data_IF_387806458973
#
_entry.id   IF_387806458973
#
_cell.length_a   1.000
_cell.length_b   1.000
_cell.length_c   1.000
_cell.angle_alpha   90.00
_cell.angle_beta   90.00
_cell.angle_gamma   90.00
#
_symmetry.space_group_name_H-M   'P 1'
#
loop_
_entity.id
_entity.type
_entity.pdbx_description
1 polymer ?
#
# COMPACT_ATOMS: atom_id res chain seq x y z
N UNK A 1 1.01 -20.49 11.52
CA UNK A 1 1.08 -20.12 10.20
C UNK A 1 0.45 -18.96 9.65
N UNK A 2 0.93 -17.74 9.38
CA UNK A 2 0.72 -16.55 9.38
C UNK A 2 0.20 -16.71 7.86
N UNK A 3 -0.98 -16.86 6.95
CA UNK A 3 -1.65 -17.28 5.80
C UNK A 3 -1.69 -15.70 4.78
N UNK A 4 -0.91 -15.53 4.04
CA UNK A 4 -1.20 -14.19 3.42
C UNK A 4 -2.04 -14.11 1.84
N UNK A 5 -2.85 -13.41 1.93
CA UNK A 5 -3.79 -13.58 0.52
C UNK A 5 -3.88 -12.27 0.16
N UNK A 6 -3.71 -11.72 -1.29
CA UNK A 6 -4.18 -10.41 -1.96
C UNK A 6 -5.22 -10.07 -3.04
N UNK A 7 -5.77 -9.55 -3.27
CA UNK A 7 -6.29 -9.01 -3.66
C UNK A 7 -5.31 -7.34 -4.60
N UNK A 8 -6.31 -6.79 -5.67
CA UNK A 8 -5.59 -5.71 -6.86
C UNK A 8 -4.14 -5.08 -5.74
N UNK A 9 -4.22 -4.23 -4.75
CA UNK A 9 -3.97 -3.82 -3.98
C UNK A 9 -3.55 -3.29 -2.40
N UNK A 10 -4.44 -4.71 -2.05
CA UNK A 10 -4.27 -5.03 -0.73
C UNK A 10 -3.81 -6.80 0.00
N UNK A 11 -2.97 -6.24 1.19
CA UNK A 11 -2.86 -7.69 1.63
C UNK A 11 -3.22 -8.08 2.89
N UNK A 12 -4.10 -9.40 2.72
CA UNK A 12 -4.38 -9.94 4.29
C UNK A 12 -3.29 -10.50 5.10
N UNK A 13 -2.89 -9.93 6.40
CA UNK A 13 -1.98 -10.91 6.78
C UNK A 13 -3.05 -11.60 8.02
N UNK A 14 -2.78 -12.95 8.63
CA UNK A 14 -3.56 -13.13 9.37
C UNK A 14 -3.01 -14.13 10.11
N UNK A 15 -2.94 -14.28 11.41
CA UNK A 15 -2.23 -14.75 12.40
C UNK A 15 -3.18 -15.52 13.96
N UNK A 16 -2.60 -15.81 15.23
CA UNK A 16 -3.12 -16.22 16.30
C UNK A 16 -3.90 -14.69 16.85
N UNK A 17 -4.99 -14.94 16.85
CA UNK A 17 -5.74 -13.44 17.18
C UNK A 17 -5.76 -12.10 16.85
N UNK A 18 -5.30 -12.15 15.70
CA UNK A 18 -5.21 -10.78 14.96
C UNK A 18 -5.65 -11.19 13.12
N UNK A 19 -6.20 -10.23 12.64
CA UNK A 19 -6.36 -10.38 10.96
C UNK A 19 -5.95 -8.63 10.60
N UNK A 20 -4.90 -8.12 10.23
CA UNK A 20 -4.01 -7.24 9.69
C UNK A 20 -4.70 -6.86 7.87
N UNK A 21 -5.46 -5.95 7.64
CA UNK A 21 -5.65 -5.55 6.22
C UNK A 21 -4.48 -4.39 6.04
N UNK A 22 -3.52 -4.78 4.88
CA UNK A 22 -2.44 -3.72 4.56
C UNK A 22 -2.90 -3.08 3.40
N UNK A 23 -3.42 -2.02 3.48
CA UNK A 23 -4.06 -0.75 2.39
C UNK A 23 -5.62 -1.27 2.16
N UNK A 24 -6.48 -0.84 1.75
CA UNK A 24 -7.94 -1.14 1.32
C UNK A 24 -8.59 -0.51 0.07
N UNK A 25 -7.35 -0.62 -0.38
CA UNK A 25 -8.07 -0.16 -2.20
C UNK A 25 -8.26 1.30 -2.66
N UNK A 26 -9.33 0.90 -3.57
CA UNK A 26 -9.90 2.32 -4.37
C UNK A 26 -11.32 2.46 -4.03
N UNK A 27 -11.83 2.14 -2.93
CA UNK A 27 -13.32 1.88 -2.33
C UNK A 27 -13.87 1.25 -3.43
N UNK A 28 -15.28 1.37 -3.12
CA UNK A 28 -16.22 1.19 -4.29
C UNK A 28 -16.89 1.67 -5.61
N UNK A 29 -15.80 3.12 -6.04
CA UNK A 29 -15.77 3.52 -7.16
C UNK A 29 -14.40 3.53 -8.21
N UNK A 30 -14.71 3.35 -9.30
CA UNK A 30 -13.30 3.63 -10.21
C UNK A 30 -12.76 4.87 -9.41
N UNK A 31 -11.40 5.12 -9.78
CA UNK A 31 -10.94 6.24 -9.50
C UNK A 31 -10.06 6.79 -10.88
N UNK A 32 -10.45 7.68 -11.80
CA UNK A 32 -10.43 8.70 -12.77
C UNK A 32 -9.31 9.11 -12.75
N UNK A 33 -8.65 9.01 -14.21
CA UNK A 33 -7.02 9.32 -14.54
C UNK A 33 -7.58 10.75 -14.98
N UNK A 34 -6.56 11.59 -14.41
CA UNK A 34 -6.93 13.14 -14.07
C UNK A 34 -6.48 13.42 -15.80
N UNK A 35 -7.12 14.09 -16.37
CA UNK A 35 -7.13 14.62 -17.83
C UNK A 35 -5.95 15.61 -17.92
N UNK A 36 -5.57 16.41 -17.34
CA UNK A 36 -4.17 17.36 -17.11
C UNK A 36 -2.91 16.42 -16.87
N UNK A 37 -2.96 15.89 -16.22
CA UNK A 37 -2.15 14.74 -16.10
C UNK A 37 -1.78 13.69 -17.65
N UNK A 38 -2.62 13.14 -18.00
CA UNK A 38 -2.57 12.17 -19.22
C UNK A 38 -2.21 13.31 -20.40
N UNK A 39 -2.61 14.72 -20.27
CA UNK A 39 -2.59 15.53 -21.35
C UNK A 39 -0.57 16.11 -20.85
N UNK A 40 -0.33 16.32 -20.15
CA UNK A 40 1.25 16.60 -19.79
C UNK A 40 1.71 15.10 -20.01
N UNK A 41 1.68 14.14 -19.66
CA UNK A 41 2.27 12.69 -19.94
C UNK A 41 2.49 12.72 -21.30
N UNK A 42 1.60 12.79 -22.29
CA UNK A 42 1.55 13.06 -23.50
C UNK A 42 0.81 11.10 -24.10
N UNK A 43 -0.34 11.24 -22.75
CA UNK A 43 -0.64 9.72 -23.33
C UNK A 43 -2.02 9.92 -23.89
N UNK A 44 -2.04 9.12 -25.51
CA UNK A 44 -2.77 8.94 -26.30
C UNK A 44 -2.86 7.79 -26.98
N UNK A 45 -4.80 7.42 -26.90
CA UNK A 45 -5.48 7.51 -25.76
C UNK A 45 -5.19 7.85 -24.84
N UNK A 46 -5.99 8.38 -23.73
CA UNK A 46 -5.76 8.87 -22.09
C UNK A 46 -6.30 7.36 -21.46
N UNK A 47 -5.43 6.93 -20.13
CA UNK A 47 -6.26 5.99 -19.56
C UNK A 47 -7.51 6.62 -19.08
N UNK A 48 -8.67 5.59 -18.77
CA UNK A 48 -10.01 5.81 -18.08
C UNK A 48 -9.33 5.98 -16.71
N UNK A 49 -8.77 4.91 -15.78
CA UNK A 49 -8.96 5.16 -14.56
C UNK A 49 -7.66 4.70 -14.28
N UNK A 50 -7.17 5.37 -13.20
CA UNK A 50 -5.51 5.60 -11.99
C UNK A 50 -6.08 4.08 -11.61
N UNK A 51 -7.26 3.84 -11.14
CA UNK A 51 -7.56 2.50 -10.37
C UNK A 51 -8.84 1.90 -10.35
N UNK A 52 -9.34 0.75 -10.35
CA UNK A 52 -10.73 0.35 -10.32
C UNK A 52 -10.90 -0.06 -8.99
N UNK A 53 -12.41 0.30 -8.66
CA UNK A 53 -12.77 0.05 -7.45
C UNK A 53 -13.75 -1.28 -7.18
N UNK A 54 -14.25 -1.29 -5.99
CA UNK A 54 -15.22 -2.52 -6.14
C UNK A 54 -14.82 -4.08 -5.28
N UNK A 55 -13.33 -4.37 -5.58
CA UNK A 55 -12.86 -5.54 -5.16
C UNK A 55 -12.73 -5.94 -3.84
N UNK A 56 -12.80 -5.13 -2.95
CA UNK A 56 -11.99 -5.59 -1.48
C UNK A 56 -13.14 -6.18 -1.03
N UNK A 57 -14.82 -6.37 -1.28
CA UNK A 57 -15.94 -7.15 -0.01
C UNK A 57 -15.76 -8.73 -0.88
N UNK A 58 -15.47 -8.54 -2.20
CA UNK A 58 -15.11 -9.81 -2.99
C UNK A 58 -13.95 -10.86 -2.14
N UNK A 59 -12.91 -10.10 -2.50
CA UNK A 59 -11.57 -10.78 -1.91
C UNK A 59 -11.65 -11.08 -0.64
N UNK A 60 -12.01 -10.76 0.45
CA UNK A 60 -12.67 -10.68 1.59
C UNK A 60 -13.19 -11.89 1.70
N UNK A 61 -14.54 -11.64 1.23
CA UNK A 61 -15.54 -13.00 1.61
C UNK A 61 -14.65 -14.33 0.85
N UNK A 62 -13.94 -14.37 -0.46
CA UNK A 62 -13.09 -15.29 -1.18
C UNK A 62 -12.32 -15.66 0.04
N UNK A 63 -11.50 -15.05 0.97
CA UNK A 63 -10.77 -15.66 1.84
C UNK A 63 -11.17 -15.72 3.07
N UNK A 64 -12.83 -15.76 3.19
CA UNK A 64 -13.53 -16.37 4.60
C UNK A 64 -13.30 -15.02 5.23
N UNK A 65 -12.95 -13.86 5.32
CA UNK A 65 -13.19 -13.19 6.37
C UNK A 65 -14.12 -12.03 5.99
N UNK A 66 -14.57 -11.49 7.34
CA UNK A 66 -16.08 -10.57 7.21
C UNK A 66 -14.98 -9.15 7.47
N UNK A 67 -16.26 -8.37 7.13
CA UNK A 67 -15.05 -6.83 7.81
C UNK A 67 -15.09 -6.50 9.33
N UNK A 68 -15.74 -7.24 10.10
CA UNK A 68 -15.83 -7.77 11.91
C UNK A 68 -14.57 -7.99 12.23
N UNK A 69 -14.05 -8.97 11.46
CA UNK A 69 -12.92 -9.71 11.75
C UNK A 69 -11.40 -9.11 11.60
N UNK A 70 -11.42 -8.32 10.99
CA UNK A 70 -10.16 -7.24 10.83
C UNK A 70 -10.26 -6.65 12.12
N UNK A 71 -8.71 -6.75 12.35
CA UNK A 71 -8.83 -6.07 13.85
C UNK A 71 -7.73 -5.26 13.53
N UNK A 72 -7.14 -4.66 12.57
CA UNK A 72 -6.12 -3.77 12.09
C UNK A 72 -6.00 -3.75 10.77
N UNK A 73 -6.39 -2.45 10.24
CA UNK A 73 -6.35 -1.73 8.90
C UNK A 73 -4.62 -0.62 8.92
N UNK A 74 -4.03 -1.38 8.52
CA UNK A 74 -2.73 -0.47 8.22
C UNK A 74 -2.66 -0.28 6.63
N UNK A 75 -2.49 1.02 6.54
CA UNK A 75 -2.27 2.25 5.44
C UNK A 75 -0.93 2.07 5.14
N UNK A 76 -0.09 1.86 4.03
CA UNK A 76 1.21 2.50 3.64
C UNK A 76 1.22 3.62 3.35
N UNK A 77 0.40 4.39 2.45
CA UNK A 77 0.30 5.68 2.51
C UNK A 77 -1.32 6.70 2.04
N UNK A 78 -1.40 7.39 1.89
CA UNK A 78 -2.89 7.63 2.18
C UNK A 78 -3.34 8.75 0.72
N UNK A 79 -2.93 7.70 -0.59
CA UNK A 79 -3.32 8.01 -1.67
C UNK A 79 -4.78 6.90 -1.77
N UNK A 80 -5.86 7.87 -2.87
CA UNK A 80 -6.87 7.27 -2.93
C UNK A 80 -7.22 6.09 -3.12
N UNK A 81 -6.48 5.76 -3.81
CA UNK A 81 -6.63 4.14 -4.06
C UNK A 81 -6.04 3.33 -2.99
N UNK A 82 -5.52 3.41 -2.03
CA UNK A 82 -5.34 2.24 -0.75
C UNK A 82 -6.18 2.94 0.56
N UNK A 83 -7.07 4.06 0.61
CA UNK A 83 -8.31 4.29 1.94
C UNK A 83 -9.20 4.32 1.50
N UNK A 84 -9.21 4.02 0.31
CA UNK A 84 -11.13 3.96 -0.18
C UNK A 84 -11.91 2.88 0.20
N UNK A 85 -11.94 1.82 1.00
CA UNK A 85 -12.51 1.25 1.82
C UNK A 85 -12.35 1.59 3.50
N UNK A 86 -12.01 2.79 3.74
CA UNK A 86 -11.78 2.87 5.43
C UNK A 86 -13.03 3.40 5.73
N UNK A 87 -13.55 4.01 5.62
CA UNK A 87 -14.85 4.32 5.49
C UNK A 87 -15.61 5.22 4.46
N UNK A 88 -16.19 3.98 3.09
CA UNK A 88 -16.61 4.69 2.25
C UNK A 88 -18.69 4.93 2.82
N UNK A 89 -18.91 6.10 2.07
CA UNK A 89 -20.36 6.51 2.65
C UNK A 89 -19.94 7.15 4.72
N UNK A 90 -19.12 7.78 4.57
CA UNK A 90 -19.03 8.00 5.74
C UNK A 90 -18.70 7.46 7.20
N UNK A 91 -18.69 5.86 6.76
CA UNK A 91 -18.72 5.25 8.14
C UNK A 91 -18.12 3.78 8.02
N UNK A 92 -16.71 4.11 9.25
CA UNK A 92 -16.09 2.88 9.08
C UNK A 92 -16.15 1.44 8.30
N UNK A 93 -15.97 1.10 7.25
CA UNK A 93 -16.30 -0.28 7.02
C UNK A 93 -16.01 -1.30 7.67
N UNK A 94 -14.67 -1.27 8.93
CA UNK A 94 -14.33 -2.58 9.67
C UNK A 94 -14.30 -1.83 11.02
N UNK A 95 -15.88 -2.50 11.48
CA UNK A 95 -16.15 -1.92 12.61
C UNK A 95 -15.10 -1.94 13.94
N UNK A 96 -14.33 -3.03 14.40
CA UNK A 96 -13.43 -3.72 15.03
C UNK A 96 -12.22 -3.45 14.85
N UNK A 97 -12.00 -2.60 13.82
CA UNK A 97 -10.29 -2.06 13.42
C UNK A 97 -10.17 -1.11 13.67
N UNK A 98 -8.34 -0.74 14.14
CA UNK A 98 -7.66 0.40 14.35
C UNK A 98 -7.69 1.02 12.98
N UNK A 99 -7.39 2.06 12.63
CA UNK A 99 -6.62 2.26 11.26
C UNK A 99 -5.56 2.95 11.43
N UNK A 100 -4.30 2.25 10.63
CA UNK A 100 -3.19 3.03 11.26
C UNK A 100 -2.49 3.46 10.27
N UNK A 101 -1.37 4.63 10.04
CA UNK A 101 -1.45 5.35 9.01
C UNK A 101 0.30 6.01 9.32
N UNK A 102 0.93 6.76 8.87
CA UNK A 102 2.04 7.92 8.94
C UNK A 102 1.80 8.87 8.84
N UNK A 103 2.13 9.69 9.98
CA UNK A 103 1.31 10.93 10.57
C UNK A 103 2.01 11.98 9.33
N UNK A 104 2.91 11.87 8.54
CA UNK A 104 3.30 12.72 7.76
C UNK A 104 2.32 12.57 6.80
N UNK A 105 1.53 11.76 6.08
CA UNK A 105 0.63 11.86 4.95
C UNK A 105 -0.56 12.61 4.82
N UNK A 106 -1.25 12.81 6.76
CA UNK A 106 -2.46 13.53 6.75
C UNK A 106 -2.55 15.28 5.86
N UNK A 107 -1.27 15.72 6.70
CA UNK A 107 -1.07 17.53 5.88
C UNK A 107 -0.79 17.54 4.08
N UNK A 108 -0.15 16.50 3.89
CA UNK A 108 0.60 16.45 2.96
C UNK A 108 -0.89 15.67 1.99
N UNK A 109 -1.80 14.63 1.60
CA UNK A 109 -2.65 14.07 1.22
C UNK A 109 -4.23 14.15 1.74
N UNK A 110 -4.52 14.29 2.71
CA UNK A 110 -5.97 14.51 3.19
C UNK A 110 -6.26 16.09 3.74
N UNK A 111 -5.62 16.50 4.66
CA UNK A 111 -5.59 17.68 4.72
C UNK A 111 -5.54 18.88 3.24
N UNK A 112 -4.61 18.63 2.40
CA UNK A 112 -4.68 19.56 1.12
C UNK A 112 -5.44 19.57 0.03
N UNK A 113 -6.20 17.84 0.03
CA UNK A 113 -7.03 17.80 -1.10
C UNK A 113 -8.38 18.31 -1.07
N UNK A 114 -9.20 18.61 -1.85
CA UNK A 114 -10.63 19.44 -1.86
C UNK A 114 -11.37 18.43 -1.18
N UNK A 115 -12.10 19.22 -0.62
CA UNK A 115 -13.26 18.77 0.74
C UNK A 115 -13.95 17.53 0.18
N UNK A 116 -14.45 17.71 -0.72
CA UNK A 116 -15.19 16.84 -1.61
C UNK A 116 -14.67 15.07 -2.39
N UNK A 117 -13.50 15.19 -1.93
CA UNK A 117 -12.33 14.20 -2.87
C UNK A 117 -13.39 12.86 -1.34
N UNK A 118 -13.31 12.08 -2.41
CA UNK A 118 -13.77 10.40 -1.49
C UNK A 118 -12.79 10.30 -0.57
N UNK A 119 -11.61 10.60 -0.61
CA UNK A 119 -10.83 10.39 0.17
C UNK A 119 -10.51 10.86 1.56
N UNK A 120 -10.63 12.28 1.36
CA UNK A 120 -10.81 13.03 2.37
C UNK A 120 -12.15 12.73 3.28
N UNK A 121 -13.08 12.63 2.83
CA UNK A 121 -14.77 12.39 3.29
C UNK A 121 -14.05 10.96 3.91
N UNK A 122 -13.68 10.19 3.42
CA UNK A 122 -13.57 8.80 4.00
C UNK A 122 -12.27 8.88 5.44
N UNK A 123 -11.44 9.35 5.43
CA UNK A 123 -10.31 9.85 6.03
C UNK A 123 -10.98 10.48 7.83
N UNK A 124 -11.39 11.94 7.18
CA UNK A 124 -12.50 12.99 7.73
C UNK A 124 -13.09 11.74 8.79
N UNK A 125 -14.01 10.80 7.91
CA UNK A 125 -15.01 9.80 9.11
C UNK A 125 -14.52 9.27 9.81
N UNK A 126 -13.23 8.26 9.41
CA UNK A 126 -12.65 7.41 10.46
C UNK A 126 -12.12 8.05 11.49
N UNK A 127 -11.84 9.42 11.23
CA UNK A 127 -11.17 10.31 12.38
C UNK A 127 -12.58 10.82 13.30
N UNK A 128 -13.11 11.02 12.82
CA UNK A 128 -14.51 11.56 13.87
C UNK A 128 -14.90 10.21 14.40
N UNK A 129 -15.13 9.22 13.86
CA UNK A 129 -15.32 7.47 14.52
C UNK A 129 -14.44 7.44 15.76
N UNK A 130 -13.04 7.92 16.11
CA UNK A 130 -11.91 7.75 16.45
C UNK A 130 -11.22 6.52 16.60
N UNK A 131 -11.27 5.85 15.11
CA UNK A 131 -10.47 5.04 14.92
C UNK A 131 -9.21 5.01 14.22
N UNK A 132 -9.05 6.30 14.07
CA UNK A 132 -7.48 6.46 13.40
C UNK A 132 -6.20 6.62 14.51
N UNK A 133 -4.87 5.53 13.79
CA UNK A 133 -3.88 5.97 14.87
C UNK A 133 -3.04 6.58 13.80
N UNK A 134 -2.33 7.40 13.96
CA UNK A 134 -0.97 7.79 13.40
C UNK A 134 0.50 7.49 13.77
N UNK A 135 1.58 6.92 13.13
CA UNK A 135 2.78 6.36 13.58
C UNK A 135 3.80 7.64 12.71
N UNK A 136 4.86 7.79 13.62
CA UNK A 136 5.73 8.58 13.36
C UNK A 136 6.95 8.25 13.56
N UNK A 137 7.02 6.79 13.67
CA UNK A 137 8.34 6.19 14.50
C UNK A 137 8.91 6.00 13.19
N UNK A 138 10.48 5.45 12.71
CA UNK A 138 11.20 4.82 12.12
C UNK A 138 10.70 3.43 11.79
N UNK A 139 10.18 2.49 13.11
CA UNK A 139 9.38 1.06 12.70
C UNK A 139 8.64 0.74 14.24
N UNK A 140 6.91 0.27 13.32
CA UNK A 140 6.34 0.14 14.29
C UNK A 140 5.99 -1.22 14.24
N UNK A 141 6.00 -2.28 15.33
CA UNK A 141 5.39 -3.44 15.41
C UNK A 141 3.56 -3.30 15.14
N UNK A 142 2.57 -3.78 14.42
CA UNK A 142 1.53 -3.69 14.08
C UNK A 142 0.59 -4.78 14.93
N UNK A 143 1.40 -6.15 14.77
CA UNK A 143 0.98 -7.44 15.32
C UNK A 143 2.18 -8.29 15.58
N UNK A 144 1.78 -8.92 16.16
CA UNK A 144 3.04 -10.17 16.50
C UNK A 144 3.52 -10.80 15.02
N UNK A 145 4.85 -10.25 14.81
CA UNK A 145 5.80 -10.49 13.59
C UNK A 145 5.25 -9.69 12.66
N UNK A 146 3.98 -8.69 12.53
CA UNK A 146 3.97 -7.90 11.29
C UNK A 146 4.55 -6.22 12.04
N UNK A 147 5.46 -5.63 11.49
CA UNK A 147 6.29 -4.71 11.50
C UNK A 147 5.79 -3.53 10.16
N UNK A 148 5.65 -2.17 10.65
CA UNK A 148 6.02 -1.31 9.21
C UNK A 148 7.16 -0.49 9.45
N UNK A 149 7.49 -0.17 9.08
CA UNK A 149 8.81 0.48 8.43
C UNK A 149 8.92 1.69 7.13
N UNK A 150 9.43 3.09 8.09
CA UNK A 150 9.32 4.42 7.19
C UNK A 150 10.15 4.17 6.01
N UNK A 151 9.75 4.27 4.76
CA UNK A 151 10.30 4.10 3.24
C UNK A 151 9.61 5.17 2.31
N UNK A 152 10.26 6.52 3.14
CA UNK A 152 9.50 7.44 2.58
C UNK A 152 10.16 8.04 1.42
N UNK A 153 9.33 8.92 0.48
CA UNK A 153 9.40 9.62 -1.02
C UNK A 153 8.54 9.19 -2.03
N UNK A 154 7.54 8.49 -1.85
CA UNK A 154 6.44 8.27 -2.72
C UNK A 154 5.82 9.07 -1.84
N UNK A 155 5.18 9.06 -0.79
CA UNK A 155 4.92 10.12 0.23
C UNK A 155 5.76 10.46 1.60
N UNK A 156 5.57 11.46 1.96
CA UNK A 156 6.51 11.35 3.08
C UNK A 156 5.95 10.76 4.15
N UNK A 157 4.55 10.37 4.31
CA UNK A 157 4.41 9.41 5.23
C UNK A 157 4.33 7.75 5.05
N UNK A 158 4.90 7.21 3.93
CA UNK A 158 5.02 6.26 3.70
C UNK A 158 5.67 5.16 4.10
N UNK A 159 5.50 3.75 4.78
CA UNK A 159 5.51 2.84 5.34
C UNK A 159 5.62 1.29 4.27
N UNK A 160 6.83 0.67 4.35
CA UNK A 160 6.54 -0.69 3.77
C UNK A 160 6.22 -1.49 5.32
N UNK A 161 5.71 -2.68 5.08
CA UNK A 161 5.43 -3.97 5.97
C UNK A 161 6.10 -5.07 5.44
N UNK A 162 7.06 -5.39 7.07
CA UNK A 162 7.67 -7.10 6.93
C UNK A 162 6.51 -7.71 7.65
N UNK A 163 7.13 -8.90 7.24
CA UNK A 163 5.97 -10.54 7.58
C UNK A 163 6.77 -11.09 7.95
N UNK A 164 6.83 -11.77 9.78
CA UNK A 164 7.81 -12.54 9.44
C UNK A 164 7.25 -13.91 10.57
N UNK A 165 6.91 -15.15 9.49
CA UNK A 165 6.40 -16.36 10.40
C UNK A 165 7.39 -17.90 9.91
N UNK A 166 7.12 -18.46 10.98
CA UNK A 166 8.39 -19.56 10.68
C UNK A 166 9.63 -19.80 10.42
N UNK A 167 10.33 -18.45 10.47
CA UNK A 167 12.09 -18.35 10.09
C UNK A 167 11.85 -17.79 9.19
N UNK A 168 10.71 -17.42 7.85
CA UNK A 168 10.55 -16.91 6.51
C UNK A 168 10.22 -15.62 6.82
N UNK A 169 10.70 -14.71 5.94
CA UNK A 169 9.96 -13.34 5.27
C UNK A 169 9.41 -12.98 4.34
N UNK A 170 8.38 -12.25 4.41
CA UNK A 170 7.52 -11.38 3.46
C UNK A 170 7.81 -9.92 3.54
N UNK A 171 8.04 -9.28 2.41
CA UNK A 171 8.20 -7.48 2.58
C UNK A 171 6.98 -6.67 1.51
N UNK A 172 6.03 -6.33 1.96
CA UNK A 172 5.02 -5.76 1.58
C UNK A 172 5.87 -3.83 1.05
N UNK A 173 5.85 -3.85 -0.24
CA UNK A 173 7.12 -2.10 -0.34
C UNK A 173 6.09 -1.04 -0.65
N UNK A 174 4.55 -1.68 -0.32
CA UNK A 174 3.81 -0.56 -1.31
C UNK A 174 3.54 0.01 -2.52
N UNK A 175 4.04 1.69 -2.09
CA UNK A 175 4.13 2.69 -3.48
C UNK A 175 5.78 2.93 -3.34
N UNK A 176 6.23 2.30 -2.69
CA UNK A 176 8.18 2.52 -2.73
C UNK A 176 8.70 1.80 -4.43
N UNK A 177 7.90 0.40 -4.91
CA UNK A 177 7.91 0.29 -6.42
C UNK A 177 6.99 0.14 -7.01
N UNK A 178 6.52 0.50 -8.06
CA UNK A 178 5.60 0.10 -8.80
C UNK A 178 5.44 -0.30 -10.01
N UNK A 179 6.76 -0.70 -10.47
CA UNK A 179 7.11 -1.70 -11.54
C UNK A 179 8.20 -2.33 -11.51
N UNK A 180 8.70 -3.36 -11.73
CA UNK A 180 10.06 -4.44 -11.34
C UNK A 180 11.01 -3.95 -12.23
N UNK A 181 10.69 -3.11 -13.36
CA UNK A 181 11.68 -2.39 -14.38
C UNK A 181 12.64 -0.93 -13.37
N UNK A 182 11.35 -0.43 -12.32
CA UNK A 182 12.29 0.17 -10.94
C UNK A 182 13.18 -0.33 -10.41
N UNK A 183 13.34 -1.76 -9.82
CA UNK A 183 14.48 -2.57 -9.61
C UNK A 183 15.33 -2.61 -10.44
N UNK A 184 15.50 -2.69 -12.19
CA UNK A 184 16.28 -2.76 -12.98
C UNK A 184 16.86 -1.76 -13.01
N UNK A 185 16.62 -0.39 -12.81
CA UNK A 185 16.58 0.93 -13.17
C UNK A 185 16.35 1.56 -11.64
N UNK A 186 16.63 2.00 -10.68
CA UNK A 186 16.52 2.40 -9.63
C UNK A 186 16.30 4.21 -9.57
N UNK A 187 16.87 4.54 -11.14
CA UNK A 187 16.31 5.86 -11.44
C UNK A 187 14.59 6.27 -12.26
N UNK A 188 14.27 4.85 -12.73
CA UNK A 188 13.04 5.21 -13.50
C UNK A 188 12.42 6.07 -12.12
N UNK A 189 11.90 7.04 -11.84
CA UNK A 189 10.63 8.01 -11.43
C UNK A 189 9.58 7.58 -11.82
N UNK A 190 8.37 7.69 -10.17
CA UNK A 190 6.99 7.37 -10.38
C UNK A 190 6.14 8.90 -10.47
N UNK A 191 5.09 8.86 -11.88
CA UNK A 191 5.23 10.35 -11.83
C UNK A 191 4.19 10.62 -10.07
N UNK A 192 3.74 10.23 -9.49
CA UNK A 192 3.34 10.32 -8.15
C UNK A 192 4.04 10.69 -6.87
N UNK A 193 5.34 10.14 -7.28
CA UNK A 193 6.32 10.55 -6.59
C UNK A 193 6.46 11.83 -5.74
N UNK A 194 6.21 12.04 -4.99
CA UNK A 194 6.35 13.15 -4.03
C UNK A 194 7.20 14.02 -3.89
N UNK A 195 8.83 13.04 -3.50
CA UNK A 195 10.22 13.38 -4.07
C UNK A 195 11.13 12.02 -4.59
N UNK A 196 10.93 12.25 -5.65
CA UNK A 196 11.26 11.40 -6.81
C UNK A 196 13.20 10.99 -6.03
N UNK A 197 13.71 12.02 -5.44
CA UNK A 197 15.00 11.67 -5.45
C UNK A 197 15.20 11.15 -3.98
N UNK A 198 14.20 11.13 -3.02
CA UNK A 198 13.66 10.08 -1.54
C UNK A 198 13.63 8.84 -2.29
N UNK A 199 12.44 8.81 -2.77
CA UNK A 199 12.08 7.78 -3.77
C UNK A 199 13.17 6.52 -4.61
N UNK A 200 13.88 7.34 -5.04
CA UNK A 200 15.21 6.59 -5.62
C UNK A 200 15.62 6.06 -4.38
N UNK A 201 16.41 7.04 -3.21
CA UNK A 201 17.26 5.98 -2.33
C UNK A 201 16.21 4.74 -1.50
N UNK A 202 14.86 5.10 -1.42
CA UNK A 202 14.71 4.23 -0.73
C UNK A 202 14.08 2.70 -1.49
N UNK A 203 14.34 2.72 -2.94
CA UNK A 203 14.23 2.01 -3.92
C UNK A 203 15.85 1.34 -3.88
N UNK A 204 16.69 2.19 -3.88
CA UNK A 204 18.89 1.89 -3.74
C UNK A 204 18.31 0.84 -2.57
N UNK A 205 17.54 1.33 -1.18
CA UNK A 205 17.62 0.51 -0.05
C UNK A 205 17.51 -0.62 -0.12
N UNK A 206 16.21 -0.74 -1.06
CA UNK A 206 15.29 -2.10 -0.56
C UNK A 206 16.40 -3.25 -1.36
N UNK A 207 16.75 -2.56 -2.91
CA UNK A 207 17.30 -3.54 -3.69
C UNK A 207 18.56 -4.21 -2.78
N UNK A 208 19.45 -3.28 -1.87
CA UNK A 208 20.69 -3.47 -0.99
C UNK A 208 20.61 -4.66 -0.24
N UNK A 209 19.36 -4.32 0.28
CA UNK A 209 18.92 -5.29 1.37
C UNK A 209 18.47 -5.96 1.02
N UNK A 210 17.73 -6.93 -0.14
CA UNK A 210 17.06 -7.80 -0.26
C UNK A 210 17.44 -8.93 -1.43
N UNK A 211 18.67 -8.11 -2.49
CA UNK A 211 19.37 -8.59 -3.77
C UNK A 211 19.51 -10.26 -3.71
N UNK A 212 19.04 -11.27 -3.92
CA UNK A 212 19.51 -12.18 -3.58
C UNK A 212 19.45 -13.06 -2.70
N UNK A 213 18.71 -12.42 -1.61
CA UNK A 213 17.77 -13.29 -0.37
C UNK A 213 17.06 -13.64 -1.00
N UNK A 214 16.73 -14.86 0.63
CA UNK A 214 15.20 -15.79 0.13
C UNK A 214 14.04 -14.65 0.57
N UNK A 215 13.94 -13.33 1.08
CA UNK A 215 12.60 -12.94 1.41
C UNK A 215 11.65 -12.41 0.06
N UNK A 216 10.84 -12.36 0.31
CA UNK A 216 9.66 -12.57 -0.30
C UNK A 216 9.12 -11.18 -0.71
N UNK A 217 8.62 -10.57 -1.50
CA UNK A 217 8.18 -9.15 -2.11
C UNK A 217 7.04 -9.17 -2.70
N UNK A 218 6.21 -8.21 -1.98
CA UNK A 218 4.70 -8.25 -2.37
C UNK A 218 4.82 -6.56 -3.25
N UNK A 219 4.47 -6.61 -4.54
CA UNK A 219 4.94 -4.83 -4.96
C UNK A 219 3.35 -5.05 -5.19
N UNK A 220 2.41 -3.42 -4.86
CA UNK A 220 1.11 -3.57 -4.67
C UNK A 220 0.33 -3.05 -6.48
N UNK A 221 1.16 -3.05 -7.04
CA UNK A 221 0.73 -2.42 -8.33
C UNK A 221 1.17 -2.99 -9.45
N UNK A 222 1.48 -4.48 -9.35
CA UNK A 222 1.54 -5.80 -9.96
C UNK A 222 0.16 -6.54 -10.96
N UNK A 223 -0.36 -6.78 -11.20
CA UNK A 223 -1.67 -7.21 -12.22
C UNK A 223 -1.32 -8.21 -11.94
N UNK A 224 -2.02 -9.66 -11.15
CA UNK A 224 -1.76 -10.67 -11.57
C UNK A 224 -0.38 -11.65 -11.19
N UNK A 225 0.62 -11.01 -10.39
CA UNK A 225 1.26 -11.82 -9.81
C UNK A 225 1.88 -11.79 -8.09
N UNK A 226 1.66 -12.90 -8.30
CA UNK A 226 2.29 -13.70 -6.88
C UNK A 226 3.46 -12.36 -6.22
N UNK A 227 4.24 -13.08 -5.04
CA UNK A 227 4.78 -12.61 -4.04
C UNK A 227 6.36 -13.52 -4.94
N UNK A 228 6.94 -11.97 -4.82
CA UNK A 228 8.37 -12.28 -5.85
C UNK A 228 10.04 -12.20 -4.95
N UNK A 229 10.79 -12.86 -5.79
CA UNK A 229 12.36 -12.40 -5.03
C UNK A 229 12.56 -11.37 -6.14
N UNK A 230 13.99 -10.19 -5.20
CA UNK A 230 15.25 -10.17 -6.33
C UNK A 230 16.14 -10.91 -6.35
N UNK A 231 16.64 -11.84 -7.34
CA UNK A 231 17.34 -12.38 -7.64
C UNK A 231 18.58 -11.47 -8.28
N UNK A 232 19.69 -11.40 -7.89
CA UNK A 232 20.74 -11.42 -9.08
C UNK A 232 21.71 -12.11 -9.93
N UNK A 233 21.62 -11.78 -10.93
CA UNK A 233 21.56 -12.41 -12.35
C UNK A 233 22.59 -11.42 -13.49
N UNK A 234 24.00 -11.43 -13.56
CA UNK A 234 25.16 -10.93 -14.42
C UNK A 234 25.39 -9.82 -14.09
N UNK A 235 25.22 -9.61 -12.54
CA UNK A 235 25.12 -8.10 -11.65
C UNK A 235 24.25 -7.50 -12.06
N UNK A 236 23.27 -7.84 -12.48
CA UNK A 236 21.84 -6.84 -12.42
C UNK A 236 20.70 -7.97 -11.24
N UNK A 237 20.25 -6.80 -10.87
CA UNK A 237 18.88 -7.50 -9.73
C UNK A 237 17.76 -7.93 -11.13
N UNK A 238 17.14 -8.99 -10.81
CA UNK A 238 15.48 -9.13 -11.42
C UNK A 238 14.37 -9.84 -10.03
N UNK A 239 13.25 -9.80 -10.99
CA UNK A 239 12.50 -10.07 -10.17
C UNK A 239 11.87 -11.75 -10.87
N UNK A 240 12.09 -12.80 -10.03
CA UNK A 240 11.50 -14.00 -10.14
C UNK A 240 10.28 -14.07 -9.62
N UNK A 241 9.23 -14.80 -10.60
CA UNK A 241 8.38 -15.28 -9.99
C UNK A 241 8.03 -16.48 -9.57
#
# INVERSE_FOLDING_TARGET
>A
MTNASRSSAENLVQGEGFTVLVDAGSGPANIPFPAELAVAAGLTPAPEFIAVGGGLPDALAAAGVAPEDVTTVFLTHLHGDHVGWVAPAGKPYFPNAEVIYGAADWDALIASTPAEDPARIGMEAAKTAGVLRAIDAPTVEIAPGVTAQHTPGHTPGHYAVSIVSGGQMAYLVGDAVHHPLQLNDTGISFLFDADAKHALRTREELLTRFAGSDVTIGITHLPGLDFQRITTHDGREWIDA
#
